data_IF_735389613868
#
_entry.id   IF_735389613868
#
_cell.length_a   1.000
_cell.length_b   1.000
_cell.length_c   1.000
_cell.angle_alpha   90.00
_cell.angle_beta   90.00
_cell.angle_gamma   90.00
#
_symmetry.space_group_name_H-M   'P 1'
#
loop_
_entity.id
_entity.type
_entity.pdbx_description
1 polymer ?
#
# COMPACT_ATOMS: atom_id res chain seq x y z
N UNK A 1 -26.50 15.18 -5.47
CA UNK A 1 -25.91 14.82 -5.75
C UNK A 1 -25.41 13.48 -5.10
N UNK A 2 -25.28 13.53 -5.55
CA UNK A 2 -24.66 13.32 -5.23
C UNK A 2 -24.02 12.61 -4.91
N UNK A 3 -24.07 12.33 -4.80
CA UNK A 3 -23.88 11.64 -4.24
C UNK A 3 -22.39 11.31 -4.25
N UNK A 4 -22.48 11.19 -3.95
CA UNK A 4 -21.56 11.46 -3.65
C UNK A 4 -20.95 11.13 -3.15
N UNK A 5 -21.86 11.00 -2.58
CA UNK A 5 -21.27 10.66 -1.48
C UNK A 5 -21.47 9.43 -1.27
N UNK A 6 -21.28 8.76 -1.74
CA UNK A 6 -20.79 7.95 -1.08
C UNK A 6 -19.17 8.05 -1.47
N UNK A 7 -18.49 7.30 -0.48
CA UNK A 7 -17.05 7.48 -0.31
C UNK A 7 -17.28 6.56 -1.78
N UNK A 8 -16.64 6.65 -2.85
CA UNK A 8 -16.00 6.11 -3.76
C UNK A 8 -14.93 4.76 -3.04
N UNK A 9 -15.43 3.74 -3.34
CA UNK A 9 -14.52 2.23 -3.07
C UNK A 9 -13.22 2.56 -3.93
N UNK A 10 -12.31 2.75 -3.16
CA UNK A 10 -10.99 3.37 -4.03
C UNK A 10 -10.38 1.95 -4.87
N UNK A 11 -11.25 0.51 -5.23
CA UNK A 11 -11.21 -0.17 -5.45
C UNK A 11 -12.41 -0.89 -6.44
N UNK A 12 -13.35 0.06 -6.63
CA UNK A 12 -14.70 -0.46 -7.67
C UNK A 12 -13.91 -0.09 -8.73
N UNK A 13 -14.21 -1.24 -9.46
CA UNK A 13 -13.75 -1.69 -10.72
C UNK A 13 -14.51 -0.86 -11.81
N UNK A 14 -14.31 -0.49 -12.49
CA UNK A 14 -15.72 0.06 -13.77
C UNK A 14 -15.90 1.55 -13.52
N UNK A 15 -15.53 1.92 -12.44
CA UNK A 15 -15.73 2.96 -11.72
C UNK A 15 -15.47 3.76 -12.27
N UNK A 16 -14.01 4.14 -12.43
CA UNK A 16 -13.74 5.45 -12.71
C UNK A 16 -12.66 4.71 -14.22
N UNK A 17 -12.54 5.13 -15.01
CA UNK A 17 -11.93 4.72 -16.19
C UNK A 17 -10.50 4.36 -15.60
N UNK A 18 -10.18 5.10 -14.91
CA UNK A 18 -8.69 5.41 -14.54
C UNK A 18 -8.83 4.12 -13.21
N UNK A 19 -8.18 3.27 -13.25
CA UNK A 19 -7.75 2.47 -12.84
C UNK A 19 -6.92 3.00 -11.28
N UNK A 20 -6.63 4.00 -11.57
CA UNK A 20 -5.87 4.12 -10.22
C UNK A 20 -6.56 4.14 -8.65
N UNK A 21 -5.63 4.53 -7.74
CA UNK A 21 -6.38 4.74 -6.58
C UNK A 21 -6.71 5.76 -6.26
N UNK A 22 -7.79 6.40 -5.90
CA UNK A 22 -7.62 8.00 -5.29
C UNK A 22 -6.87 8.31 -4.52
N UNK A 23 -6.43 9.59 -4.92
CA UNK A 23 -5.09 10.12 -4.30
C UNK A 23 -6.07 10.91 -3.12
N UNK A 24 -5.29 10.68 -2.17
CA UNK A 24 -5.19 11.68 -1.09
C UNK A 24 -5.34 13.19 -1.18
N UNK A 25 -5.79 13.85 -0.68
CA UNK A 25 -5.87 15.31 -0.80
C UNK A 25 -4.53 15.88 -1.17
N UNK A 26 -4.57 16.85 -2.04
CA UNK A 26 -3.29 17.52 -2.16
C UNK A 26 -2.52 18.17 -1.21
N UNK A 27 -1.44 18.24 -0.83
CA UNK A 27 -0.89 19.15 -0.09
C UNK A 27 -0.15 20.36 -0.68
N UNK A 28 0.71 21.03 -0.28
CA UNK A 28 1.67 21.85 -0.31
C UNK A 28 2.93 21.40 -1.04
N UNK A 29 2.84 22.12 -1.75
CA UNK A 29 4.42 21.52 -2.81
C UNK A 29 5.66 21.36 -1.72
N UNK A 30 5.94 21.45 -1.19
CA UNK A 30 7.80 21.57 -0.53
C UNK A 30 8.74 20.32 -1.32
N UNK A 31 9.35 20.26 -0.21
CA UNK A 31 10.95 19.12 -0.65
C UNK A 31 10.01 18.02 -0.49
N UNK A 32 9.80 17.01 -1.35
CA UNK A 32 9.19 15.70 -0.65
C UNK A 32 10.24 14.98 -0.41
N UNK A 33 9.44 13.70 0.27
CA UNK A 33 10.61 13.18 1.84
C UNK A 33 9.53 11.81 1.10
N UNK A 34 10.38 10.61 1.22
CA UNK A 34 9.91 9.53 0.70
C UNK A 34 8.29 8.87 1.68
N UNK A 35 8.25 9.23 2.69
CA UNK A 35 6.80 9.30 3.63
C UNK A 35 5.94 10.08 2.98
N UNK A 36 5.93 11.19 2.14
CA UNK A 36 5.65 12.07 1.51
C UNK A 36 4.87 11.22 0.40
N UNK A 37 6.04 10.53 -0.18
CA UNK A 37 5.62 9.57 -1.51
C UNK A 37 5.10 8.47 -1.54
N UNK A 38 4.72 8.04 -0.07
CA UNK A 38 4.23 7.05 0.26
C UNK A 38 2.87 7.26 0.40
N UNK A 39 2.55 8.22 0.65
CA UNK A 39 1.09 8.91 1.69
C UNK A 39 0.10 8.28 1.09
N UNK A 40 -0.28 7.99 -0.63
CA UNK A 40 -1.11 6.98 -0.69
C UNK A 40 -1.37 5.60 -0.41
N UNK A 41 -0.58 5.02 -0.15
CA UNK A 41 -0.10 3.95 0.33
C UNK A 41 -0.45 3.67 1.78
N UNK A 42 -0.16 4.88 2.42
CA UNK A 42 -0.34 5.10 4.23
C UNK A 42 -2.01 5.23 4.22
N UNK A 43 -3.04 5.58 3.12
CA UNK A 43 -4.18 6.11 3.23
C UNK A 43 -4.96 4.77 2.78
N UNK A 44 -4.59 3.48 2.29
CA UNK A 44 -4.74 2.47 2.04
C UNK A 44 -4.97 1.52 3.38
N UNK A 45 -3.55 1.80 3.88
CA UNK A 45 -3.64 1.21 5.24
C UNK A 45 -4.41 1.80 6.42
N UNK A 46 -4.57 2.54 6.48
CA UNK A 46 -5.45 3.55 7.32
C UNK A 46 -7.14 2.77 6.30
N UNK A 47 -7.22 2.73 5.46
CA UNK A 47 -8.51 2.12 5.19
C UNK A 47 -8.90 1.00 5.37
N UNK A 48 -7.60 0.23 5.22
CA UNK A 48 -8.29 -1.55 6.18
C UNK A 48 -8.19 -1.53 7.39
N UNK A 49 -7.66 -0.52 8.08
CA UNK A 49 -7.51 -0.36 9.60
C UNK A 49 -9.08 0.21 10.06
N UNK A 50 -9.55 0.98 9.37
CA UNK A 50 -11.15 1.40 9.59
C UNK A 50 -12.13 0.69 9.04
N UNK A 51 -11.72 -1.21 8.95
CA UNK A 51 -12.58 -2.12 8.46
C UNK A 51 -13.46 -1.95 6.84
N UNK A 52 -12.23 -0.72 5.93
CA UNK A 52 -12.73 -1.08 4.32
C UNK A 52 -12.61 -2.81 3.74
N UNK A 53 -13.21 -2.76 3.24
CA UNK A 53 -13.06 -4.41 2.73
C UNK A 53 -12.98 -4.40 1.39
N UNK A 54 -12.05 -4.66 0.36
CA UNK A 54 -12.00 -4.55 -0.88
C UNK A 54 -12.73 -5.85 -1.52
N UNK A 55 -13.61 -5.32 -2.29
CA UNK A 55 -13.94 -6.11 -2.97
C UNK A 55 -14.02 -7.17 -4.16
N UNK A 56 -12.69 -7.03 -4.41
CA UNK A 56 -11.87 -7.81 -5.26
C UNK A 56 -10.27 -7.55 -5.16
N UNK A 57 -10.21 -8.80 -4.25
CA UNK A 57 -8.54 -9.27 -3.69
C UNK A 57 -7.84 -8.95 -4.53
N UNK A 58 -8.07 -9.30 -5.61
CA UNK A 58 -6.78 -9.41 -6.78
C UNK A 58 -6.62 -8.68 -7.83
N UNK A 59 -7.81 -7.71 -7.27
CA UNK A 59 -7.44 -6.59 -8.22
C UNK A 59 -7.16 -5.17 -7.30
N UNK A 60 -7.32 -5.48 -5.64
CA UNK A 60 -6.56 -4.57 -4.65
C UNK A 60 -5.27 -4.76 -4.86
N UNK A 61 -4.74 -5.99 -5.02
CA UNK A 61 -3.60 -6.54 -4.94
C UNK A 61 -2.89 -5.64 -6.39
N UNK A 62 -2.99 -6.00 -7.40
CA UNK A 62 -2.55 -4.98 -8.36
C UNK A 62 -2.55 -3.44 -8.41
N UNK A 63 -3.25 -3.31 -7.70
CA UNK A 63 -3.27 -1.81 -7.82
C UNK A 63 -2.51 -1.47 -6.31
N UNK A 64 -2.20 -1.95 -5.21
CA UNK A 64 -1.28 -2.12 -4.55
C UNK A 64 0.34 -2.07 -5.18
N UNK A 65 0.58 -3.07 -6.42
CA UNK A 65 1.74 -3.57 -6.76
C UNK A 65 1.75 -1.57 -7.76
N UNK A 66 0.87 -1.45 -8.44
CA UNK A 66 0.94 -0.67 -9.15
C UNK A 66 1.39 0.92 -8.34
N UNK A 67 1.09 0.98 -7.65
CA UNK A 67 1.11 2.26 -6.63
C UNK A 67 2.59 2.66 -6.06
N UNK A 68 3.65 1.05 -5.52
CA UNK A 68 4.72 0.87 -5.42
C UNK A 68 5.34 1.34 -6.78
N UNK A 69 4.52 0.58 -7.82
CA UNK A 69 5.76 0.81 -9.02
C UNK A 69 5.65 2.57 -9.29
N UNK A 70 5.09 2.97 -9.45
CA UNK A 70 5.16 4.85 -9.24
C UNK A 70 5.36 5.25 -8.39
N UNK A 71 5.15 4.88 -7.18
CA UNK A 71 6.08 5.39 -5.83
C UNK A 71 7.69 4.95 -6.34
N UNK A 72 8.12 4.49 -6.87
CA UNK A 72 9.68 3.77 -7.05
C UNK A 72 9.91 4.83 -8.31
N UNK A 73 8.72 4.34 -8.93
CA UNK A 73 9.16 5.69 -10.27
C UNK A 73 9.26 7.49 -10.04
N UNK A 74 8.69 7.63 -9.10
CA UNK A 74 8.88 9.29 -8.57
C UNK A 74 10.13 8.93 -7.87
N UNK A 75 10.58 8.48 -6.91
CA UNK A 75 11.23 8.38 -5.80
C UNK A 75 12.70 9.10 -6.73
N UNK A 76 12.57 7.91 -7.57
CA UNK A 76 13.77 7.96 -8.46
C UNK A 76 13.85 8.96 -9.48
N UNK A 77 12.48 9.78 -9.33
CA UNK A 77 12.80 11.14 -10.34
C UNK A 77 13.65 12.15 -9.74
N UNK A 78 13.10 12.03 -7.98
CA UNK A 78 13.83 12.43 -7.19
C UNK A 78 14.71 12.80 -6.86
N UNK A 79 15.32 11.18 -7.10
CA UNK A 79 17.21 11.68 -6.46
C UNK A 79 17.02 11.14 -5.92
N UNK A 80 16.06 10.05 -4.54
CA UNK A 80 16.51 9.18 -3.73
C UNK A 80 17.33 8.64 -4.07
N UNK A 81 18.20 7.62 -3.06
CA UNK A 81 19.03 6.45 -3.20
C UNK A 81 18.59 5.50 -3.47
N UNK A 82 19.30 4.21 -4.11
CA UNK A 82 18.25 3.11 -4.42
C UNK A 82 17.80 2.43 -3.59
N UNK A 83 19.29 2.43 -2.20
CA UNK A 83 19.18 1.90 -0.93
C UNK A 83 17.77 2.35 0.09
N UNK A 84 17.39 3.63 0.01
CA UNK A 84 16.44 4.26 0.56
C UNK A 84 15.16 4.22 0.10
N UNK A 85 14.92 3.92 -1.32
CA UNK A 85 13.87 4.06 -1.77
C UNK A 85 13.28 2.09 -1.34
N UNK A 86 14.26 1.20 -1.63
CA UNK A 86 14.27 -0.14 -0.86
C UNK A 86 13.58 -0.34 -0.06
N UNK A 87 14.54 0.57 1.23
CA UNK A 87 14.09 -0.05 2.18
C UNK A 87 12.97 0.30 2.95
N UNK A 88 12.44 2.08 2.04
CA UNK A 88 11.04 2.47 2.29
C UNK A 88 9.97 1.72 1.79
N UNK A 89 10.15 1.59 1.12
CA UNK A 89 9.32 -0.21 -0.21
C UNK A 89 9.12 -1.16 0.80
N UNK A 90 10.02 -1.94 1.19
CA UNK A 90 9.78 -3.25 2.02
C UNK A 90 9.12 -2.82 3.44
N UNK A 91 9.54 -1.73 3.78
CA UNK A 91 8.74 -1.27 5.27
C UNK A 91 7.44 -1.06 4.83
N UNK A 92 7.02 -0.57 3.98
CA UNK A 92 6.06 -0.19 3.70
C UNK A 92 5.01 -1.49 2.94
N UNK A 93 5.30 -2.26 2.12
CA UNK A 93 4.82 -3.95 2.40
C UNK A 93 5.03 -4.50 3.67
N UNK A 94 5.62 -4.93 4.37
CA UNK A 94 5.86 -5.56 5.81
C UNK A 94 4.49 -4.84 6.61
N UNK A 95 4.30 -3.16 6.74
CA UNK A 95 3.02 -2.69 7.29
C UNK A 95 1.87 -3.22 6.53
N UNK A 96 1.93 -2.95 5.21
CA UNK A 96 0.74 -3.37 4.58
C UNK A 96 0.24 -5.17 4.96
N UNK A 97 1.41 -5.62 4.66
CA UNK A 97 1.05 -6.99 4.71
C UNK A 97 0.84 -7.42 6.56
N UNK A 98 1.34 -7.06 7.22
CA UNK A 98 0.83 -7.57 8.53
C UNK A 98 -0.62 -6.78 9.12
N UNK A 99 -1.16 -5.33 8.51
CA UNK A 99 -2.26 -5.04 9.13
C UNK A 99 -3.86 -5.92 8.16
N UNK A 100 -3.09 -6.51 6.79
CA UNK A 100 -4.50 -7.23 6.47
C UNK A 100 -4.24 -8.48 7.27
N UNK A 101 -3.03 -9.25 7.75
CA UNK A 101 -3.11 -10.77 7.85
C UNK A 101 -3.58 -10.34 9.42
N UNK A 102 -3.71 -9.31 10.00
CA UNK A 102 -4.29 -8.98 11.67
C UNK A 102 -5.56 -8.84 11.82
N UNK A 103 -6.36 -8.55 10.19
CA UNK A 103 -7.88 -8.09 10.78
C UNK A 103 -8.69 -9.27 11.03
N UNK A 104 -9.20 -9.07 12.25
CA UNK A 104 -10.22 -10.22 12.76
C UNK A 104 -11.99 -10.23 12.49
N UNK A 105 -12.01 -9.28 11.97
CA UNK A 105 -13.48 -9.42 10.98
C UNK A 105 -13.23 -10.23 9.79
N UNK A 106 -14.16 -11.35 9.59
CA UNK A 106 -14.43 -12.44 8.97
C UNK A 106 -14.45 -11.80 7.34
N UNK A 107 -14.68 -10.71 7.27
CA UNK A 107 -15.08 -10.00 6.44
C UNK A 107 -13.73 -9.81 5.33
N UNK A 108 -12.69 -10.38 6.00
CA UNK A 108 -11.74 -9.92 5.48
C UNK A 108 -10.72 -11.53 4.97
N UNK A 109 -11.70 -12.11 5.38
CA UNK A 109 -11.05 -13.54 4.86
C UNK A 109 -10.88 -14.04 3.06
N UNK A 110 -11.90 -13.55 2.41
CA UNK A 110 -11.05 -13.73 1.20
C UNK A 110 -10.04 -12.84 1.06
N UNK A 111 -9.63 -11.90 1.44
CA UNK A 111 -8.89 -10.75 1.08
C UNK A 111 -6.86 -11.61 1.82
N UNK A 112 -7.39 -12.35 2.99
CA UNK A 112 -6.48 -12.60 3.52
C UNK A 112 -6.09 -13.80 2.99
N UNK A 113 -7.05 -14.55 2.42
CA UNK A 113 -6.64 -16.12 1.98
C UNK A 113 -5.73 -15.48 0.56
N UNK A 114 -5.80 -14.52 -0.17
CA UNK A 114 -4.91 -14.05 -1.03
C UNK A 114 -3.70 -13.61 -0.62
N UNK A 115 -3.60 -12.77 0.56
CA UNK A 115 -2.05 -12.26 0.95
C UNK A 115 -1.29 -13.31 1.58
N UNK A 116 -1.89 -14.14 2.30
CA UNK A 116 -1.29 -15.36 2.74
C UNK A 116 -0.48 -16.27 1.93
N UNK A 117 -1.39 -16.34 1.20
CA UNK A 117 -0.41 -17.24 -0.10
C UNK A 117 0.54 -16.60 -0.70
N UNK A 118 0.33 -15.27 -1.20
CA UNK A 118 1.29 -14.57 -1.72
C UNK A 118 1.52 -12.97 -1.20
N UNK A 119 2.34 -13.03 -0.13
CA UNK A 119 2.47 -11.95 0.62
C UNK A 119 3.65 -10.90 -0.40
N UNK A 120 2.88 -9.64 -0.39
CA UNK A 120 3.90 -8.15 -0.65
C UNK A 120 5.39 -8.40 -0.20
N UNK A 121 6.03 -9.30 1.23
CA UNK A 121 7.18 -9.03 1.15
C UNK A 121 7.77 -10.45 0.46
N UNK A 122 6.94 -11.81 0.35
CA UNK A 122 7.84 -12.93 -0.64
C UNK A 122 7.57 -12.31 -1.90
N UNK A 123 6.56 -11.95 -2.66
CA UNK A 123 6.58 -11.45 -3.87
C UNK A 123 7.38 -10.59 -4.54
N UNK A 124 7.46 -9.66 -3.92
CA UNK A 124 9.13 -8.62 -4.47
C UNK A 124 10.27 -8.76 -3.44
N UNK A 125 10.37 -9.56 -2.69
CA UNK A 125 11.64 -9.40 -1.85
C UNK A 125 12.33 -11.12 -1.46
N UNK A 126 11.72 -11.78 -1.96
CA UNK A 126 11.12 -13.42 -1.99
C UNK A 126 11.84 -13.44 -0.19
N UNK A 127 10.88 -13.10 0.48
CA UNK A 127 11.21 -13.24 1.97
C UNK A 127 9.77 -12.63 2.91
N UNK A 128 9.57 -13.92 3.35
CA UNK A 128 8.65 -13.39 4.62
C UNK A 128 9.35 -12.82 5.83
N UNK A 129 10.47 -13.29 6.03
CA UNK A 129 11.16 -12.66 7.36
C UNK A 129 11.52 -11.33 7.12
N UNK A 130 10.74 -10.19 6.21
CA UNK A 130 11.17 -8.48 5.99
C UNK A 130 10.47 -7.89 7.48
N UNK A 131 9.64 -8.51 8.35
CA UNK A 131 9.35 -7.77 9.44
C UNK A 131 10.63 -7.71 10.10
N UNK A 132 11.16 -8.63 10.57
CA UNK A 132 12.68 -8.96 11.20
C UNK A 132 13.81 -8.45 10.41
N UNK A 133 13.70 -8.15 9.31
CA UNK A 133 14.95 -7.58 8.66
C UNK A 133 14.48 -5.57 9.00
N UNK A 134 13.34 -5.37 8.75
CA UNK A 134 12.46 -4.15 9.22
C UNK A 134 12.97 -3.63 10.80
N UNK A 135 12.79 -5.00 11.48
CA UNK A 135 12.90 -4.07 12.99
C UNK A 135 14.68 -4.23 13.19
N UNK A 136 15.25 -4.97 12.64
CA UNK A 136 16.68 -4.30 12.59
C UNK A 136 17.27 -3.43 11.91
N UNK A 137 16.80 -3.27 10.59
CA UNK A 137 17.12 -1.71 10.31
C UNK A 137 17.03 -1.13 11.23
N UNK A 138 15.29 -1.04 12.03
CA UNK A 138 15.46 0.13 12.85
C UNK A 138 15.91 0.39 14.20
N UNK A 139 16.81 -1.05 14.82
CA UNK A 139 17.24 -0.79 15.63
C UNK A 139 18.97 -0.98 15.55
N UNK A 140 19.28 0.19 14.24
CA UNK A 140 20.89 0.57 14.10
C UNK A 140 20.39 2.00 13.81
N UNK A 141 19.22 2.87 13.75
CA UNK A 141 19.31 4.18 14.10
C UNK A 141 19.15 4.63 15.54
#
# INVERSE_FOLDING_TARGET
MNSTTKAPSLFDDGQIGSSALPTAPATVQHSSTLTDLLYDGFYVVFLIRNQYVPSNPAQFREKVLDLLHRFEQQARKLHFSADDIHDAKYAYCALLDETIVTQQDDAFFNLQNVWLINPLQLSLFGSQLAGYQFFEILEQF
#
